data_IF_034509128340
#
_entry.id   IF_034509128340
#
_cell.length_a   1.000
_cell.length_b   1.000
_cell.length_c   1.000
_cell.angle_alpha   90.00
_cell.angle_beta   90.00
_cell.angle_gamma   90.00
#
_symmetry.space_group_name_H-M   'P 1'
#
loop_
_entity.id
_entity.type
_entity.pdbx_description
1 polymer ?
#
# COMPACT_ATOMS: atom_id res chain seq x y z
N UNK A 1 -4.98 -21.43 -12.97
CA UNK A 1 -3.98 -21.61 -12.32
C UNK A 1 -4.10 -21.46 -11.19
N UNK A 2 -3.94 -22.99 -10.26
CA UNK A 2 -4.20 -22.88 -9.03
C UNK A 2 -3.31 -21.80 -7.79
N UNK A 3 -3.06 -21.10 -7.13
CA UNK A 3 -2.22 -20.45 -6.60
C UNK A 3 -1.27 -21.50 -5.77
N UNK A 4 -0.03 -21.10 -5.88
CA UNK A 4 1.02 -22.29 -5.20
C UNK A 4 0.32 -21.99 -3.67
N UNK A 5 0.65 -23.82 -3.54
CA UNK A 5 0.20 -23.95 -2.28
C UNK A 5 1.09 -24.24 -1.16
N UNK A 6 2.15 -23.39 -1.58
CA UNK A 6 2.95 -23.07 -0.64
C UNK A 6 3.33 -22.17 0.78
N UNK A 7 2.10 -21.75 0.30
CA UNK A 7 1.85 -20.30 1.01
C UNK A 7 0.43 -19.91 1.94
N UNK A 8 -0.15 -20.62 1.89
CA UNK A 8 -1.38 -21.04 2.85
C UNK A 8 -0.79 -21.25 4.43
N UNK A 9 -1.00 -20.57 5.24
CA UNK A 9 -1.12 -21.25 6.47
C UNK A 9 -2.12 -22.46 6.59
N UNK A 10 -1.65 -22.97 7.24
CA UNK A 10 -2.82 -24.41 6.89
C UNK A 10 -2.90 -24.48 8.58
N UNK A 11 -3.64 -23.82 8.84
CA UNK A 11 -4.92 -23.56 9.87
C UNK A 11 -6.11 -24.79 9.94
N UNK A 12 -5.76 -25.36 11.00
CA UNK A 12 -7.57 -26.35 11.03
C UNK A 12 -8.75 -25.38 11.23
N UNK A 13 -9.99 -25.79 10.74
CA UNK A 13 -11.14 -25.09 11.61
C UNK A 13 -11.05 -24.74 12.86
N UNK A 14 -10.54 -25.55 14.07
CA UNK A 14 -10.92 -25.41 15.26
C UNK A 14 -9.53 -23.91 15.48
N UNK A 15 -8.61 -24.10 14.80
CA UNK A 15 -8.01 -22.68 14.92
C UNK A 15 -8.30 -21.75 14.58
N UNK A 16 -9.03 -21.79 13.44
CA UNK A 16 -9.64 -20.61 12.85
C UNK A 16 -10.67 -19.59 13.47
N UNK A 17 -12.05 -20.67 14.18
CA UNK A 17 -12.64 -20.51 15.13
C UNK A 17 -12.31 -19.79 16.33
N UNK A 18 -11.52 -20.21 16.78
CA UNK A 18 -11.11 -19.53 18.36
C UNK A 18 -10.01 -18.43 17.87
N UNK A 19 -9.23 -18.13 16.74
CA UNK A 19 -8.53 -16.95 16.16
C UNK A 19 -9.97 -15.63 16.33
N UNK A 20 -10.77 -16.31 15.32
CA UNK A 20 -12.12 -15.21 15.09
C UNK A 20 -12.86 -15.07 16.30
N UNK A 21 -12.79 -15.69 17.35
CA UNK A 21 -13.79 -16.07 18.59
C UNK A 21 -12.70 -14.89 19.72
N UNK A 22 -11.39 -14.82 19.83
CA UNK A 22 -10.79 -14.05 19.98
C UNK A 22 -10.61 -12.89 20.05
N UNK A 23 -10.36 -12.42 18.09
CA UNK A 23 -10.59 -11.35 17.83
C UNK A 23 -12.21 -10.40 17.76
N UNK A 24 -12.90 -11.68 18.51
CA UNK A 24 -14.38 -10.52 18.40
C UNK A 24 -14.77 -10.40 19.70
N UNK A 25 -13.93 -10.58 20.33
CA UNK A 25 -14.12 -9.66 21.87
C UNK A 25 -14.16 -8.08 21.60
N UNK A 26 -14.44 -7.93 22.89
CA UNK A 26 -14.43 -6.23 22.78
C UNK A 26 -14.04 -5.90 24.65
N UNK A 27 -12.46 -5.75 24.26
CA UNK A 27 -11.64 -5.54 22.80
C UNK A 27 -11.19 -6.64 22.72
N UNK A 28 -10.63 -6.74 20.92
CA UNK A 28 -10.20 -7.83 20.07
C UNK A 28 -8.89 -8.84 21.40
N UNK A 29 -8.95 -9.56 21.60
CA UNK A 29 -7.35 -10.15 22.05
C UNK A 29 -6.42 -10.79 20.52
N UNK A 30 -5.33 -10.14 20.12
CA UNK A 30 -4.54 -10.26 19.18
C UNK A 30 -3.32 -11.34 19.98
N UNK A 31 -2.89 -12.65 19.30
CA UNK A 31 -2.41 -13.32 19.84
C UNK A 31 -0.77 -12.89 20.42
N UNK A 32 -0.42 -11.62 19.40
CA UNK A 32 0.81 -11.19 19.81
C UNK A 32 0.61 -10.04 21.36
N UNK A 33 -0.35 -9.90 21.73
CA UNK A 33 -0.99 -9.30 22.75
C UNK A 33 -0.60 -7.72 21.92
N UNK A 34 -0.36 -7.07 21.11
CA UNK A 34 -0.76 -5.65 20.47
C UNK A 34 -2.07 -5.11 20.55
N UNK A 35 -2.37 -3.70 21.03
CA UNK A 35 -3.66 -3.36 20.88
C UNK A 35 -4.29 -3.19 19.03
N UNK A 36 -5.64 -3.10 19.18
CA UNK A 36 -6.05 -3.04 17.52
C UNK A 36 -5.44 -2.06 16.83
N UNK A 37 -5.16 -0.81 17.40
CA UNK A 37 -4.48 0.24 16.80
C UNK A 37 -3.27 0.27 17.27
N UNK A 38 -2.13 -0.94 17.61
CA UNK A 38 -0.77 -0.76 17.32
C UNK A 38 -0.15 -1.14 16.79
N UNK A 39 0.72 -0.45 15.55
CA UNK A 39 1.45 -1.31 14.44
C UNK A 39 2.65 -2.08 15.05
N UNK A 40 3.59 -2.63 14.48
CA UNK A 40 4.73 -3.43 14.66
C UNK A 40 5.67 -2.53 15.18
N UNK A 41 6.74 -2.80 16.09
CA UNK A 41 7.66 -2.20 15.98
C UNK A 41 8.64 -2.41 14.66
N UNK A 42 9.76 -1.54 14.02
CA UNK A 42 10.28 -1.63 12.65
C UNK A 42 11.64 -0.40 12.97
N UNK A 43 12.48 -1.30 12.38
CA UNK A 43 13.78 -0.41 12.21
C UNK A 43 14.37 0.14 10.75
N UNK A 44 14.23 1.37 10.71
CA UNK A 44 14.17 2.31 9.39
C UNK A 44 15.64 2.67 9.49
N UNK A 45 16.24 2.43 7.90
CA UNK A 45 17.86 3.24 7.61
C UNK A 45 17.43 3.57 6.10
N UNK A 46 17.81 4.77 5.80
CA UNK A 46 17.81 5.57 4.81
C UNK A 46 19.29 5.61 4.18
N UNK A 47 19.57 5.67 3.00
CA UNK A 47 20.94 6.20 1.88
C UNK A 47 21.85 4.54 2.01
N UNK A 48 21.26 3.79 1.93
CA UNK A 48 21.90 2.32 1.75
C UNK A 48 22.79 2.07 0.91
N UNK A 49 21.96 2.32 -0.50
CA UNK A 49 22.97 1.63 -1.47
C UNK A 49 23.47 2.62 -2.34
N UNK A 50 24.86 2.89 -2.37
CA UNK A 50 25.48 4.13 -2.72
C UNK A 50 25.13 4.36 -4.14
N UNK A 51 25.01 3.54 -4.98
CA UNK A 51 24.67 3.39 -6.75
C UNK A 51 23.41 4.12 -7.11
N UNK A 52 22.47 5.04 -6.21
CA UNK A 52 21.17 4.89 -6.20
C UNK A 52 21.03 6.54 -5.85
N UNK A 53 19.67 7.04 -6.45
CA UNK A 53 19.40 8.50 -6.15
C UNK A 53 18.89 8.61 -4.80
N UNK A 54 18.46 7.66 -4.33
CA UNK A 54 17.73 7.80 -2.61
C UNK A 54 17.48 5.89 -2.31
N UNK A 55 17.52 5.63 -1.65
CA UNK A 55 17.27 3.97 -0.87
C UNK A 55 16.24 4.08 0.68
N UNK A 56 15.92 2.81 0.77
CA UNK A 56 15.71 2.92 1.89
C UNK A 56 15.62 1.25 2.07
N UNK A 57 15.16 1.04 3.86
CA UNK A 57 15.31 -0.31 4.23
C UNK A 57 14.87 -0.14 5.40
N UNK A 58 13.93 -1.17 5.39
CA UNK A 58 12.72 -1.10 6.78
C UNK A 58 12.90 -2.54 7.01
N UNK A 59 12.92 -3.00 8.15
CA UNK A 59 12.70 -4.54 8.87
C UNK A 59 11.55 -4.18 9.79
N UNK A 60 10.51 -5.15 10.04
CA UNK A 60 9.42 -5.30 11.12
C UNK A 60 10.10 -6.46 12.09
N UNK A 61 9.97 -6.04 13.05
CA UNK A 61 10.16 -6.73 14.51
C UNK A 61 9.79 -8.98 14.30
N UNK A 62 9.19 -9.06 13.42
CA UNK A 62 8.85 -10.39 12.41
C UNK A 62 9.74 -10.91 11.76
N UNK A 63 10.85 -10.15 11.07
CA UNK A 63 12.11 -10.33 10.65
C UNK A 63 11.85 -10.18 9.34
N UNK A 64 10.27 -9.50 8.52
CA UNK A 64 10.14 -9.42 7.37
C UNK A 64 10.89 -7.70 7.01
N UNK A 65 11.80 -7.87 5.86
CA UNK A 65 12.47 -6.70 5.44
C UNK A 65 12.39 -6.35 4.25
N UNK A 66 12.17 -5.32 3.64
CA UNK A 66 12.29 -4.71 2.38
C UNK A 66 13.30 -3.90 2.06
N UNK A 67 13.81 -3.69 1.05
CA UNK A 67 14.52 -2.71 0.02
C UNK A 67 14.13 -1.66 -0.69
N UNK A 68 14.60 -0.24 -0.54
CA UNK A 68 13.85 0.18 -1.95
C UNK A 68 14.89 0.92 -2.60
N UNK A 69 15.28 0.60 -3.84
CA UNK A 69 16.19 1.86 -4.69
C UNK A 69 15.40 2.86 -5.82
N UNK A 70 16.03 4.03 -5.54
CA UNK A 70 15.22 5.18 -6.70
C UNK A 70 16.02 5.43 -7.55
N UNK A 71 15.80 5.31 -8.90
CA UNK A 71 16.92 5.60 -9.48
C UNK A 71 16.54 7.02 -10.48
N UNK A 72 16.66 7.96 -10.79
CA UNK A 72 16.46 8.92 -11.45
C UNK A 72 17.05 8.94 -13.19
N UNK A 73 17.17 9.34 -14.32
CA UNK A 73 16.99 9.09 -15.52
C UNK A 73 16.64 10.53 -16.02
N UNK A 74 16.94 11.18 -17.13
CA UNK A 74 16.53 12.58 -17.65
C UNK A 74 16.05 12.05 -19.02
N UNK A 75 14.48 12.30 -19.38
CA UNK A 75 14.12 11.66 -20.65
C UNK A 75 13.73 12.74 -21.37
N UNK A 76 13.58 12.39 -22.66
CA UNK A 76 12.79 13.75 -23.39
C UNK A 76 11.07 13.79 -23.43
N UNK A 77 10.60 15.11 -23.25
CA UNK A 77 9.17 15.15 -23.58
C UNK A 77 9.16 14.77 -25.05
N UNK A 78 8.31 13.56 -25.02
CA UNK A 78 7.36 13.63 -26.41
C UNK A 78 6.12 15.12 -26.58
N UNK A 79 6.53 15.82 -27.29
CA UNK A 79 5.74 16.84 -27.38
C UNK A 79 4.18 16.40 -28.12
N UNK A 80 3.22 16.69 -27.56
CA UNK A 80 2.18 16.22 -27.97
C UNK A 80 1.67 16.93 -29.58
N UNK A 81 2.89 17.74 -30.65
CA UNK A 81 2.53 18.41 -31.83
C UNK A 81 3.17 17.07 -32.65
N UNK A 82 3.39 16.10 -32.38
CA UNK A 82 3.96 14.72 -33.23
C UNK A 82 2.99 13.77 -33.06
N UNK A 83 1.67 13.38 -32.22
CA UNK A 83 0.89 12.85 -32.58
C UNK A 83 -0.50 13.68 -33.39
N UNK A 84 -0.52 13.57 -34.26
CA UNK A 84 -1.65 14.04 -35.62
C UNK A 84 -1.94 14.94 -36.06
N UNK A 85 -1.03 14.84 -37.00
CA UNK A 85 -1.25 15.45 -38.67
C UNK A 85 -2.53 14.15 -39.28
N UNK A 86 -2.11 12.86 -39.13
CA UNK A 86 -2.56 12.19 -40.20
C UNK A 86 -3.86 11.67 -39.58
N UNK A 87 -4.31 11.61 -38.18
CA UNK A 87 -5.57 10.53 -37.72
C UNK A 87 -6.73 11.64 -37.37
N UNK A 88 -6.63 12.57 -37.06
CA UNK A 88 -7.74 13.98 -36.57
C UNK A 88 -8.35 14.74 -38.00
N UNK A 89 -8.50 14.20 -39.18
CA UNK A 89 -9.08 14.78 -39.79
C UNK A 89 -10.68 14.73 -40.03
N UNK A 90 -11.12 13.59 -39.58
CA UNK A 90 -12.29 13.23 -39.45
C UNK A 90 -13.11 13.58 -37.86
N UNK A 91 -13.46 14.48 -37.55
CA UNK A 91 -14.58 14.56 -35.67
C UNK A 91 -14.11 16.15 -35.09
N UNK A 92 -14.34 17.16 -35.60
CA UNK A 92 -14.21 17.97 -35.17
C UNK A 92 -15.77 18.39 -34.52
N UNK A 93 -15.42 18.76 -33.06
CA UNK A 93 -16.21 19.75 -32.17
C UNK A 93 -15.75 19.51 -31.10
N UNK A 94 -14.99 20.82 -30.62
CA UNK A 94 -14.76 21.53 -29.33
C UNK A 94 -14.67 20.63 -27.84
N UNK A 95 -13.87 20.09 -27.88
CA UNK A 95 -13.10 20.04 -26.77
C UNK A 95 -12.11 20.63 -26.02
N UNK A 96 -12.19 21.05 -24.91
CA UNK A 96 -11.71 22.28 -23.84
C UNK A 96 -9.77 22.39 -24.52
N UNK A 97 -9.27 23.21 -24.64
CA UNK A 97 -8.05 23.33 -24.98
C UNK A 97 -7.61 22.63 -23.42
N UNK A 98 -7.09 21.73 -23.86
CA UNK A 98 -5.75 21.23 -22.17
C UNK A 98 -5.15 22.66 -22.07
N UNK A 99 -4.96 23.03 -20.79
CA UNK A 99 -4.80 24.21 -20.42
C UNK A 99 -3.10 23.78 -20.08
N UNK A 100 -2.07 24.27 -20.34
CA UNK A 100 -0.19 24.26 -20.41
C UNK A 100 -0.25 23.45 -18.72
N UNK A 101 -0.78 24.22 -17.90
CA UNK A 101 -0.75 22.93 -16.65
C UNK A 101 -0.97 21.80 -16.71
N UNK A 102 -1.82 21.03 -17.55
CA UNK A 102 -2.19 19.95 -17.52
C UNK A 102 -1.19 19.27 -18.40
N UNK A 103 -0.43 19.39 -19.01
CA UNK A 103 0.86 18.76 -20.07
C UNK A 103 2.10 18.91 -19.05
N UNK A 104 2.21 19.05 -17.90
CA UNK A 104 2.87 18.68 -16.96
C UNK A 104 2.81 17.64 -15.73
N UNK A 105 3.19 16.38 -16.21
CA UNK A 105 2.98 15.18 -14.92
C UNK A 105 2.36 14.63 -15.42
N UNK A 106 2.80 13.50 -16.41
CA UNK A 106 2.46 12.37 -16.55
C UNK A 106 2.91 10.95 -15.84
N UNK A 107 1.82 10.26 -16.04
CA UNK A 107 1.84 8.85 -15.12
C UNK A 107 3.68 7.87 -15.51
N UNK A 108 3.51 8.28 -16.82
CA UNK A 108 4.41 7.39 -17.68
C UNK A 108 6.05 7.40 -17.28
N UNK A 109 5.98 8.85 -16.28
CA UNK A 109 7.15 8.95 -16.11
C UNK A 109 7.79 8.35 -14.65
N UNK A 110 7.11 7.74 -13.82
CA UNK A 110 7.44 7.19 -13.39
C UNK A 110 6.99 5.16 -13.24
N UNK A 111 8.02 4.42 -13.07
CA UNK A 111 7.45 3.30 -13.54
C UNK A 111 7.95 2.34 -11.84
N UNK A 112 7.50 1.50 -11.81
CA UNK A 112 7.81 1.00 -10.10
C UNK A 112 7.63 -0.34 -10.29
N UNK A 113 8.63 -1.34 -10.15
CA UNK A 113 8.56 -2.57 -10.06
C UNK A 113 8.68 -3.35 -8.29
N UNK A 114 8.02 -4.31 -8.42
CA UNK A 114 8.04 -5.18 -6.88
C UNK A 114 8.42 -6.46 -6.80
N UNK A 115 9.54 -7.08 -6.48
CA UNK A 115 10.25 -8.08 -6.93
C UNK A 115 9.55 -8.75 -5.05
N UNK A 116 9.39 -10.42 -5.00
CA UNK A 116 9.47 -10.88 -3.82
C UNK A 116 9.93 -12.68 -3.79
N UNK A 117 10.66 -12.55 -3.51
CA UNK A 117 11.32 -14.25 -3.33
C UNK A 117 10.53 -14.92 -3.36
N UNK A 118 10.89 -16.09 -4.87
CA UNK A 118 9.60 -17.55 -4.86
C UNK A 118 9.14 -16.92 -5.44
N UNK A 119 8.59 -16.06 -5.80
CA UNK A 119 7.22 -15.60 -7.11
C UNK A 119 8.02 -14.71 -8.22
N UNK A 120 7.10 -15.27 -9.05
CA UNK A 120 7.94 -14.24 -10.53
C UNK A 120 7.13 -13.08 -10.67
N UNK A 121 7.84 -12.40 -11.27
CA UNK A 121 7.71 -10.84 -11.46
C UNK A 121 6.44 -10.59 -12.62
N UNK A 122 5.98 -12.13 -13.50
CA UNK A 122 5.07 -11.78 -13.95
C UNK A 122 3.76 -12.61 -12.91
N UNK A 123 3.63 -13.09 -11.95
CA UNK A 123 2.67 -13.35 -11.10
C UNK A 123 1.68 -11.99 -10.99
N UNK A 124 0.92 -12.56 -10.43
CA UNK A 124 0.03 -11.18 -9.95
C UNK A 124 -0.58 -10.78 -9.15
N UNK A 125 0.50 -11.17 -8.18
CA UNK A 125 0.99 -10.70 -6.93
C UNK A 125 1.40 -9.71 -6.77
N UNK A 126 2.99 -10.01 -7.30
CA UNK A 126 3.89 -8.40 -7.41
C UNK A 126 3.33 -7.15 -8.58
N UNK A 127 2.66 -7.36 -10.07
CA UNK A 127 1.88 -6.56 -10.54
C UNK A 127 1.09 -6.24 -10.11
N UNK A 128 0.00 -6.68 -9.13
CA UNK A 128 -1.22 -6.07 -8.18
C UNK A 128 -0.63 -5.39 -7.07
N UNK A 129 0.89 -5.45 -6.33
CA UNK A 129 1.03 -5.02 -5.63
C UNK A 129 1.79 -3.56 -6.25
N UNK A 130 2.95 -3.51 -7.05
CA UNK A 130 3.52 -2.57 -7.90
C UNK A 130 2.07 -1.37 -8.57
N UNK A 131 1.11 -1.88 -8.79
CA UNK A 131 0.12 -0.82 -9.43
C UNK A 131 -0.64 -0.46 -8.13
N UNK A 132 -0.96 -0.90 -7.16
CA UNK A 132 -1.33 -0.03 -6.12
C UNK A 132 -0.77 0.63 -5.59
N UNK A 133 0.52 0.51 -5.46
CA UNK A 133 1.68 1.55 -4.57
C UNK A 133 1.76 2.90 -6.04
N UNK A 134 1.85 2.58 -7.03
CA UNK A 134 1.80 3.64 -8.30
C UNK A 134 0.71 4.52 -8.04
N UNK A 135 -0.78 3.83 -8.02
CA UNK A 135 -1.89 4.25 -7.75
C UNK A 135 -1.97 5.02 -6.61
N UNK A 136 -1.21 5.01 -5.68
CA UNK A 136 -1.02 5.78 -4.48
C UNK A 136 -0.14 6.93 -4.55
N UNK A 137 0.71 6.74 -5.18
CA UNK A 137 1.67 8.15 -5.10
C UNK A 137 1.39 8.71 -6.38
N UNK A 138 0.55 8.27 -7.28
CA UNK A 138 0.39 9.40 -8.33
C UNK A 138 -1.05 9.82 -8.27
N UNK A 139 -1.87 9.24 -7.35
CA UNK A 139 -3.18 9.79 -6.90
C UNK A 139 -3.68 11.42 -7.18
N UNK A 140 -2.39 12.24 -6.75
CA UNK A 140 -2.45 13.59 -6.10
C UNK A 140 -2.27 14.65 -7.59
N UNK A 141 -1.25 13.87 -8.45
CA UNK A 141 -0.56 14.82 -9.24
C UNK A 141 -0.03 15.45 -9.07
N UNK A 142 0.63 15.73 -7.79
CA UNK A 142 1.45 16.43 -7.16
C UNK A 142 3.02 16.22 -7.68
N UNK A 143 3.38 14.18 -7.18
CA UNK A 143 4.34 13.79 -7.39
C UNK A 143 5.16 14.16 -8.67
N UNK A 144 4.20 13.82 -9.57
CA UNK A 144 4.54 14.03 -11.31
C UNK A 144 5.25 15.31 -11.56
N UNK A 145 4.30 16.10 -10.74
CA UNK A 145 4.56 17.90 -11.07
C UNK A 145 6.03 18.16 -11.29
N UNK A 146 6.77 17.25 -9.59
CA UNK A 146 8.01 17.38 -9.57
C UNK A 146 9.03 17.01 -10.61
N UNK A 147 8.42 16.25 -11.31
CA UNK A 147 9.55 15.44 -12.08
C UNK A 147 9.91 16.51 -13.67
N UNK A 148 8.99 17.32 -13.57
CA UNK A 148 9.20 18.67 -14.75
C UNK A 148 10.39 19.14 -14.62
N UNK A 149 11.17 18.98 -15.42
CA UNK A 149 12.50 19.93 -16.09
C UNK A 149 12.24 21.07 -16.64
N UNK A 150 11.71 20.93 -17.88
CA UNK A 150 11.26 21.74 -19.05
C UNK A 150 10.62 21.40 -20.01
N UNK A 151 10.13 22.28 -21.00
CA UNK A 151 9.25 21.66 -22.25
C UNK A 151 9.80 20.20 -23.08
N UNK A 152 10.77 20.18 -22.96
CA UNK A 152 11.64 18.87 -23.54
C UNK A 152 12.26 17.90 -22.81
N UNK A 153 12.38 18.26 -21.46
CA UNK A 153 13.14 17.27 -20.56
C UNK A 153 11.89 16.84 -19.69
N UNK A 154 11.93 15.55 -18.85
CA UNK A 154 11.60 15.54 -17.75
C UNK A 154 12.43 14.41 -16.94
N UNK A 155 12.34 14.22 -15.26
CA UNK A 155 12.71 13.19 -14.96
C UNK A 155 11.97 12.01 -15.03
N UNK A 156 12.65 10.88 -15.29
CA UNK A 156 11.72 9.04 -15.05
C UNK A 156 12.60 8.87 -14.35
N UNK A 157 11.61 8.56 -12.87
CA UNK A 157 12.17 7.66 -12.06
C UNK A 157 11.36 6.50 -12.14
N UNK A 158 12.79 5.72 -11.57
CA UNK A 158 12.31 3.77 -11.62
C UNK A 158 12.76 3.48 -10.17
N UNK A 159 11.26 2.86 -9.62
CA UNK A 159 11.35 2.76 -8.10
C UNK A 159 11.72 0.96 -7.73
N UNK A 160 12.21 0.43 -7.81
CA UNK A 160 13.02 -0.98 -7.84
C UNK A 160 12.73 -1.23 -6.10
N UNK A 161 11.26 -2.35 -5.75
CA UNK A 161 11.47 -2.58 -4.56
C UNK A 161 11.57 -4.09 -4.52
N UNK A 162 12.40 -4.60 -3.40
CA UNK A 162 12.93 -5.69 -3.19
C UNK A 162 12.06 -6.03 -1.61
N UNK A 163 11.95 -7.03 -1.57
CA UNK A 163 10.98 -7.98 -0.62
C UNK A 163 12.22 -9.07 -0.03
N UNK A 164 13.16 -8.46 0.95
CA UNK A 164 14.54 -9.59 1.21
C UNK A 164 13.89 -10.99 1.64
N UNK A 165 13.36 -10.85 2.25
CA UNK A 165 12.84 -12.12 3.25
C UNK A 165 10.91 -12.73 2.62
N UNK A 166 10.84 -14.09 2.60
CA UNK A 166 9.22 -14.19 2.21
C UNK A 166 8.36 -13.92 3.20
N UNK A 167 7.43 -13.62 2.55
CA UNK A 167 6.54 -12.83 3.49
C UNK A 167 5.63 -13.38 4.22
N UNK A 168 5.55 -12.74 5.36
CA UNK A 168 5.01 -13.68 7.34
C UNK A 168 3.94 -13.20 7.57
N UNK A 169 3.79 -11.97 6.73
CA UNK A 169 2.00 -11.31 6.74
C UNK A 169 2.13 -10.35 4.95
N UNK A 170 0.96 -10.25 4.52
CA UNK A 170 0.51 -8.98 3.79
C UNK A 170 1.44 -8.03 3.16
N UNK A 171 2.97 -8.10 2.37
CA UNK A 171 3.63 -7.01 2.05
C UNK A 171 3.56 -5.70 2.10
N UNK A 172 2.33 -5.46 1.55
CA UNK A 172 1.80 -3.96 0.88
C UNK A 172 2.17 -2.89 2.38
N UNK A 173 2.12 -3.01 3.63
CA UNK A 173 2.01 -1.84 4.16
C UNK A 173 3.60 -1.77 4.09
N UNK A 174 4.57 -3.02 5.00
CA UNK A 174 5.91 -2.15 4.58
C UNK A 174 6.53 -2.38 3.41
N UNK A 175 6.44 -2.08 2.31
CA UNK A 175 6.85 -1.85 0.79
C UNK A 175 6.56 -0.61 0.51
N UNK A 176 5.29 -0.07 1.16
CA UNK A 176 4.76 1.30 1.12
C UNK A 176 5.70 2.16 1.75
N UNK A 177 5.70 1.98 3.43
CA UNK A 177 6.62 2.48 4.02
C UNK A 177 8.28 2.60 3.39
N UNK A 178 8.72 1.42 3.04
CA UNK A 178 10.05 1.91 2.84
C UNK A 178 10.38 2.47 1.49
N UNK A 179 9.17 2.44 0.32
CA UNK A 179 9.19 3.52 -0.88
C UNK A 179 8.81 5.08 -0.21
N UNK A 180 8.23 5.51 0.83
CA UNK A 180 8.19 6.25 1.31
C UNK A 180 9.33 7.38 1.78
N UNK A 181 10.15 6.20 2.52
CA UNK A 181 11.43 6.36 3.08
C UNK A 181 12.27 6.49 2.30
N UNK A 182 12.51 5.68 1.29
CA UNK A 182 13.31 5.87 0.09
C UNK A 182 13.28 7.24 -1.43
N UNK A 183 11.90 7.64 -0.94
CA UNK A 183 11.39 9.18 -1.53
C UNK A 183 12.06 10.20 -0.94
N UNK A 184 12.04 10.36 0.30
CA UNK A 184 12.38 11.27 1.39
C UNK A 184 14.03 11.57 1.02
N UNK A 185 14.44 10.38 0.89
CA UNK A 185 16.09 10.03 0.56
C UNK A 185 16.97 10.27 -0.52
N UNK A 186 15.61 10.20 -1.66
CA UNK A 186 15.97 10.79 -3.53
C UNK A 186 16.49 12.06 -2.98
N UNK A 187 17.74 12.51 -3.51
CA UNK A 187 18.46 13.57 -4.54
C UNK A 187 18.25 13.45 -5.95
N UNK A 188 18.36 14.75 -6.65
CA UNK A 188 18.43 15.45 -7.71
C UNK A 188 18.97 16.30 -7.76
N UNK A 189 20.21 15.92 -9.05
CA UNK A 189 21.09 16.37 -9.20
C UNK A 189 20.60 18.39 -9.64
N UNK A 190 21.11 19.18 -8.77
CA UNK A 190 21.15 20.43 -9.13
C UNK A 190 21.32 20.82 -10.85
N UNK A 191 19.70 22.16 -11.45
CA UNK A 191 19.61 21.81 -12.83
C UNK A 191 20.67 23.60 -12.71
N UNK A 192 21.39 23.77 -13.73
CA UNK A 192 22.47 24.79 -13.89
C UNK A 192 21.63 25.88 -15.30
N UNK A 193 21.41 25.09 -16.18
CA UNK A 193 20.57 25.28 -17.40
C UNK A 193 19.36 26.02 -17.07
N UNK A 194 19.11 27.19 -18.17
CA UNK A 194 17.37 27.82 -17.70
C UNK A 194 17.35 27.57 -19.32
N UNK A 195 15.67 27.99 -18.73
CA UNK A 195 14.62 27.93 -20.03
C UNK A 195 14.49 26.51 -20.42
N UNK A 196 14.25 26.48 -21.96
CA UNK A 196 14.01 25.25 -22.87
C UNK A 196 15.43 24.55 -23.51
N UNK A 197 16.60 24.98 -22.79
CA UNK A 197 18.19 24.37 -23.19
C UNK A 197 17.97 23.09 -22.67
N UNK A 198 19.19 22.55 -23.57
CA UNK A 198 19.01 20.84 -22.76
C UNK A 198 19.42 20.80 -21.16
N UNK A 199 19.44 19.87 -20.61
CA UNK A 199 19.65 20.07 -18.78
C UNK A 199 20.76 20.10 -18.95
N UNK A 200 21.61 20.99 -18.24
CA UNK A 200 22.64 20.64 -17.76
C UNK A 200 22.92 20.80 -15.83
N UNK A 201 23.52 19.63 -15.25
CA UNK A 201 23.54 19.64 -14.18
C UNK A 201 24.65 19.81 -13.52
N UNK A 202 24.48 20.46 -12.35
CA UNK A 202 25.82 20.01 -11.36
C UNK A 202 26.68 19.12 -11.02
N UNK A 203 28.32 18.61 -11.19
CA UNK A 203 28.65 17.70 -11.09
C UNK A 203 29.16 17.27 -9.49
N UNK A 204 29.16 18.45 -8.72
CA UNK A 204 29.14 18.11 -7.20
C UNK A 204 27.46 17.65 -6.74
N UNK A 205 27.77 16.47 -6.12
CA UNK A 205 26.64 15.81 -5.65
C UNK A 205 26.59 16.35 -4.40
N UNK A 206 26.98 16.90 -3.27
CA UNK A 206 26.21 17.38 -2.64
C UNK A 206 25.35 18.63 -2.23
N UNK A 207 25.50 19.28 -3.94
CA UNK A 207 24.89 20.87 -3.81
C UNK A 207 23.35 19.99 -4.48
N UNK A 208 23.48 18.78 -4.84
CA UNK A 208 22.14 17.83 -4.89
C UNK A 208 20.95 18.05 -4.00
N UNK A 209 19.52 18.20 -4.35
CA UNK A 209 18.58 18.91 -4.24
C UNK A 209 17.73 17.41 -3.53
N UNK A 210 17.04 17.66 -2.44
CA UNK A 210 16.15 16.64 -1.90
C UNK A 210 14.79 16.61 -2.46
N UNK A 211 14.15 15.78 -3.54
CA UNK A 211 12.92 15.30 -3.97
C UNK A 211 11.83 16.16 -2.92
N UNK A 212 12.03 15.92 -1.92
CA UNK A 212 11.30 15.68 -0.12
C UNK A 212 11.89 16.59 0.43
N UNK A 213 12.26 18.11 0.44
CA UNK A 213 13.24 19.00 1.16
C UNK A 213 11.98 18.56 2.58
N UNK A 214 13.48 18.41 3.97
CA UNK A 214 12.97 18.54 5.32
C UNK A 214 12.95 20.12 5.47
N UNK A 215 11.96 20.10 6.67
CA UNK A 215 12.06 21.11 6.95
C UNK A 215 11.03 22.82 6.54
N UNK A 216 10.60 22.67 5.35
CA UNK A 216 9.39 22.94 4.49
C UNK A 216 8.21 22.51 4.86
N UNK A 217 7.53 22.91 5.64
CA UNK A 217 6.37 22.55 6.20
C UNK A 217 5.04 22.71 5.42
N UNK A 218 5.21 23.59 4.11
CA UNK A 218 4.86 23.59 2.66
C UNK A 218 4.54 22.36 1.99
N UNK A 219 5.61 21.31 2.09
CA UNK A 219 6.24 20.39 0.50
C UNK A 219 4.88 19.17 1.10
N UNK A 220 4.23 18.71 0.52
CA UNK A 220 3.45 17.82 0.47
C UNK A 220 4.10 16.29 0.21
N UNK A 221 4.36 15.58 1.13
CA UNK A 221 5.25 14.07 1.46
C UNK A 221 4.72 13.11 0.79
N UNK A 222 5.35 11.72 0.55
CA UNK A 222 5.32 10.80 -0.36
C UNK A 222 4.00 10.37 0.56
N UNK A 223 2.58 9.23 0.23
CA UNK A 223 1.60 8.59 0.85
C UNK A 223 2.21 7.63 1.31
N UNK A 224 1.14 6.97 2.16
CA UNK A 224 1.97 5.59 3.31
C UNK A 224 0.56 5.01 2.68
N UNK A 225 0.62 3.63 2.49
CA UNK A 225 -1.03 3.11 2.47
C UNK A 225 -0.56 1.66 3.38
N UNK A 226 -1.76 1.76 4.36
CA UNK A 226 -1.80 1.22 5.13
C UNK A 226 -2.78 -0.06 5.16
N UNK A 227 -2.70 -1.32 5.56
CA UNK A 227 -3.75 -2.18 5.74
C UNK A 227 -4.41 -2.81 7.23
N UNK A 228 -5.62 -2.81 7.09
CA UNK A 228 -6.86 -2.69 7.87
C UNK A 228 -7.92 -3.85 7.54
N UNK A 229 -7.97 -4.49 8.68
CA UNK A 229 -9.11 -5.94 8.75
C UNK A 229 -10.17 -5.39 9.57
N UNK A 230 -11.22 -5.68 9.23
CA UNK A 230 -12.48 -6.15 10.09
C UNK A 230 -12.16 -7.80 10.38
N UNK A 231 -13.16 -7.84 11.80
CA UNK A 231 -13.52 -9.00 12.16
C UNK A 231 -14.83 -8.64 12.68
N UNK A 232 -15.90 -9.45 12.63
CA UNK A 232 -17.16 -8.43 13.42
C UNK A 232 -17.43 -6.98 13.17
N UNK A 233 -17.39 -6.41 14.65
CA UNK A 233 -17.23 -4.83 14.43
C UNK A 233 -15.98 -4.13 15.01
N UNK A 234 -14.67 -5.24 15.03
CA UNK A 234 -13.45 -4.94 15.28
C UNK A 234 -12.87 -4.46 14.22
N UNK A 235 -11.79 -3.25 14.30
CA UNK A 235 -11.13 -2.80 13.46
C UNK A 235 -9.98 -2.97 13.70
N UNK A 236 -8.92 -3.65 12.73
CA UNK A 236 -7.55 -4.21 13.05
C UNK A 236 -6.71 -3.45 12.21
N UNK A 237 -5.20 -3.00 12.92
CA UNK A 237 -4.24 -2.64 12.25
C UNK A 237 -3.32 -3.33 12.03
N UNK A 238 -2.77 -3.50 11.03
CA UNK A 238 -1.41 -4.08 10.73
C UNK A 238 -1.55 -5.57 11.88
N UNK A 239 -2.34 -6.65 10.46
CA UNK A 239 -3.04 -7.59 10.82
C UNK A 239 -1.65 -8.75 10.75
N UNK A 240 -1.29 -9.38 11.55
CA UNK A 240 -0.77 -10.78 11.20
C UNK A 240 -1.40 -11.58 10.39
N UNK A 241 -0.60 -12.90 9.86
CA UNK A 241 -0.75 -13.65 8.79
C UNK A 241 -1.99 -14.66 9.18
N UNK A 242 -2.03 -15.38 10.51
CA UNK A 242 -3.21 -15.99 10.95
C UNK A 242 -4.66 -15.03 11.15
N UNK A 243 -4.56 -13.62 11.51
CA UNK A 243 -5.22 -12.75 12.01
C UNK A 243 -6.17 -12.32 10.24
N UNK A 244 -5.02 -12.32 9.42
CA UNK A 244 -5.76 -12.22 7.69
C UNK A 244 -6.42 -13.89 7.47
N UNK A 245 -5.92 -14.90 7.52
CA UNK A 245 -7.19 -15.87 7.95
C UNK A 245 -8.30 -15.85 8.44
N UNK A 246 -8.54 -15.51 8.92
CA UNK A 246 -9.84 -15.12 9.85
C UNK A 246 -11.13 -13.77 9.53
N UNK A 247 -9.96 -12.95 8.99
CA UNK A 247 -10.64 -11.29 8.33
C UNK A 247 -11.52 -11.58 7.46
N UNK A 248 -12.99 -11.03 7.92
CA UNK A 248 -13.94 -10.64 7.17
C UNK A 248 -14.35 -9.92 5.71
N UNK A 249 -12.99 -8.67 6.15
CA UNK A 249 -13.04 -7.42 5.34
C UNK A 249 -10.96 -6.88 5.35
N UNK A 250 -10.52 -6.97 4.34
CA UNK A 250 -9.30 -6.29 4.46
C UNK A 250 -9.59 -5.04 3.25
N UNK A 251 -8.62 -3.91 4.08
CA UNK A 251 -8.92 -2.77 3.39
C UNK A 251 -7.33 -2.41 2.96
N UNK A 252 -6.91 -1.84 2.17
CA UNK A 252 -5.78 -1.06 1.59
C UNK A 252 -6.05 0.17 1.62
N UNK A 253 -5.78 0.87 2.71
CA UNK A 253 -6.04 2.52 2.84
C UNK A 253 -4.77 3.35 2.63
N UNK A 254 -4.71 4.37 0.98
CA UNK A 254 -4.05 5.02 1.12
C UNK A 254 -4.35 6.52 1.22
N UNK A 255 -2.95 7.02 2.18
CA UNK A 255 -3.21 8.59 2.75
C UNK A 255 -2.23 9.07 2.34
N UNK A 256 -2.60 10.26 2.35
CA UNK A 256 -1.08 11.48 1.82
C UNK A 256 -1.74 12.56 2.52
N UNK A 257 -0.60 14.03 3.17
CA UNK A 257 -0.36 14.67 3.63
C UNK A 257 -1.08 15.96 2.44
N UNK A 258 -2.38 16.49 3.24
CA UNK A 258 -3.13 17.86 2.84
C UNK A 258 -2.26 18.94 2.27
N UNK A 259 -2.42 19.89 1.48
CA UNK A 259 -1.37 21.18 1.31
C UNK A 259 -2.03 22.12 2.66
N UNK A 260 -1.23 22.30 3.11
CA UNK A 260 -1.51 23.07 4.88
C UNK A 260 -1.80 24.92 4.24
N UNK A 261 -3.27 25.02 4.07
CA UNK A 261 -3.77 26.37 3.76
C UNK A 261 -2.76 27.65 4.82
N UNK A 262 -2.43 28.59 4.80
CA UNK A 262 -1.70 29.37 5.97
C UNK A 262 -2.54 29.82 6.31
N UNK A 263 -2.58 29.32 7.93
CA UNK A 263 -3.65 29.93 8.75
C UNK A 263 -4.30 29.08 10.08
N UNK A 264 -4.50 28.00 9.74
CA UNK A 264 -4.70 26.75 10.99
C UNK A 264 -3.37 26.85 11.65
N UNK A 265 -3.77 25.98 13.02
CA UNK A 265 -2.58 25.95 14.04
C UNK A 265 -1.39 24.86 13.88
N UNK A 266 -0.28 24.89 13.36
CA UNK A 266 0.67 24.48 13.12
C UNK A 266 1.28 23.49 13.46
N UNK A 267 0.67 22.83 14.50
CA UNK A 267 0.78 21.34 15.18
C UNK A 267 0.35 20.31 14.66
N UNK A 268 -0.74 20.60 13.62
CA UNK A 268 -1.48 19.06 13.13
C UNK A 268 -1.14 18.86 11.71
N UNK A 269 -0.71 17.56 11.11
CA UNK A 269 -1.12 17.32 9.91
C UNK A 269 -2.63 16.91 9.36
N UNK A 270 -2.56 17.82 8.18
CA UNK A 270 -4.40 17.23 7.52
C UNK A 270 -3.76 15.91 6.52
N UNK A 271 -4.31 15.25 6.96
CA UNK A 271 -4.24 13.78 6.13
C UNK A 271 -5.36 13.70 5.33
N UNK A 272 -5.13 13.44 4.49
CA UNK A 272 -6.15 13.34 3.38
C UNK A 272 -6.41 11.36 2.60
N UNK A 273 -7.71 10.83 2.23
CA UNK A 273 -7.66 9.94 1.82
C UNK A 273 -6.96 10.18 0.13
N UNK A 274 -6.32 9.07 -0.57
CA UNK A 274 -5.91 9.02 -1.81
C UNK A 274 -6.60 7.88 -2.61
N UNK A 275 -6.10 6.84 -2.11
CA UNK A 275 -6.77 5.52 -2.47
C UNK A 275 -7.14 4.58 -1.40
N UNK A 276 -8.46 4.12 -1.66
CA UNK A 276 -8.64 2.84 -1.30
C UNK A 276 -9.15 1.88 -1.77
N UNK A 277 -8.33 0.19 -1.86
CA UNK A 277 -8.44 -0.92 -2.00
C UNK A 277 -9.11 -1.84 -1.49
N UNK A 278 -10.01 -2.65 -1.57
CA UNK A 278 -10.09 -3.70 -1.00
C UNK A 278 -9.91 -5.15 -1.55
N UNK A 279 -9.23 -5.77 -0.54
CA UNK A 279 -8.13 -7.02 -0.44
C UNK A 279 -8.95 -7.85 -0.41
N UNK A 280 -9.19 -9.59 -1.43
CA UNK A 280 -9.66 -10.78 -1.23
C UNK A 280 -8.99 -11.02 0.10
N UNK A 281 -9.64 -11.32 0.78
CA UNK A 281 -9.20 -11.84 2.05
C UNK A 281 -8.62 -13.49 2.21
N UNK A 282 -7.49 -14.10 2.51
CA UNK A 282 -7.53 -15.42 2.69
C UNK A 282 -8.38 -16.57 3.59
N UNK A 283 -9.57 -15.57 4.07
CA UNK A 283 -10.75 -16.17 4.93
C UNK A 283 -11.65 -17.27 4.23
N UNK A 284 -11.72 -16.29 2.90
CA UNK A 284 -12.69 -17.01 2.02
C UNK A 284 -11.86 -18.31 1.43
N UNK A 285 -11.16 -18.38 1.19
CA UNK A 285 -10.35 -19.93 0.57
C UNK A 285 -9.70 -21.06 1.88
N UNK A 286 -10.48 -20.63 3.28
CA UNK A 286 -10.30 -21.77 4.33
C UNK A 286 -11.42 -22.58 4.28
N UNK A 287 -11.00 -23.54 4.46
CA UNK A 287 -12.32 -24.84 4.66
C UNK A 287 -12.75 -24.45 6.06
N UNK A 288 -14.90 -24.91 5.93
CA UNK A 288 -15.49 -24.43 6.63
C UNK A 288 -15.21 -25.83 8.14
N UNK A 289 -15.61 -25.47 8.97
CA UNK A 289 -15.54 -26.47 10.21
C UNK A 289 -16.69 -27.24 10.22
N UNK A 290 -16.42 -28.61 10.59
CA UNK A 290 -17.90 -29.52 10.88
C UNK A 290 -18.02 -29.32 12.47
N UNK A 291 -19.62 -29.49 12.05
CA UNK A 291 -20.11 -29.60 13.76
C UNK A 291 -19.84 -30.63 14.70
N UNK A 292 -19.53 -30.87 15.76
CA UNK A 292 -19.94 -31.89 16.79
C UNK A 292 -20.73 -32.49 16.38
N UNK A 293 -22.24 -32.33 16.34
CA UNK A 293 -23.67 -32.79 15.68
C UNK A 293 -23.17 -34.23 14.66
N UNK A 294 -22.75 -33.55 13.55
CA UNK A 294 -22.45 -34.06 12.25
C UNK A 294 -21.08 -34.80 12.12
N UNK A 295 -19.99 -35.22 12.91
CA UNK A 295 -18.87 -35.76 13.30
C UNK A 295 -18.80 -36.89 14.11
N UNK A 296 -18.96 -37.76 12.82
CA UNK A 296 -18.93 -39.35 13.55
C UNK A 296 -18.10 -39.76 14.88
N UNK A 297 -17.25 -39.33 14.85
CA UNK A 297 -16.14 -39.27 15.38
C UNK A 297 -16.30 -38.75 16.99
N UNK A 298 -17.11 -37.82 16.91
CA UNK A 298 -17.44 -37.74 18.36
C UNK A 298 -18.98 -38.27 18.30
N UNK A 299 -19.29 -39.31 17.62
CA UNK A 299 -20.86 -39.96 18.22
C UNK A 299 -22.27 -38.76 17.47
N UNK A 300 -21.66 -38.31 16.72
CA UNK A 300 -22.41 -37.56 15.54
C UNK A 300 -23.30 -38.57 14.68
N UNK A 301 -24.74 -38.91 14.48
CA UNK A 301 -25.07 -39.12 13.27
C UNK A 301 -24.56 -38.96 11.61
N UNK A 302 -24.30 -39.79 10.96
CA UNK A 302 -23.75 -39.46 9.27
C UNK A 302 -25.17 -39.18 8.71
N UNK A 303 -25.18 -37.49 8.32
CA UNK A 303 -26.37 -37.65 8.20
C UNK A 303 -26.17 -37.46 6.41
N UNK A 304 -27.36 -37.72 5.39
CA UNK A 304 -27.24 -37.43 4.05
C UNK A 304 -26.52 -36.04 3.53
N UNK A 305 -26.17 -36.72 2.49
CA UNK A 305 -25.16 -34.91 1.83
C UNK A 305 -25.68 -33.93 1.75
N UNK A 306 -27.05 -34.19 1.46
CA UNK A 306 -28.07 -32.81 1.24
C UNK A 306 -28.14 -32.09 2.62
N UNK A 307 -28.16 -32.94 3.42
CA UNK A 307 -28.72 -32.47 4.75
C UNK A 307 -27.47 -31.89 5.76
N UNK A 308 -26.05 -32.22 5.50
CA UNK A 308 -25.24 -31.81 5.66
C UNK A 308 -24.84 -30.55 4.74
N UNK A 309 -25.06 -30.37 3.71
CA UNK A 309 -25.01 -29.08 3.01
C UNK A 309 -26.09 -27.79 3.47
N UNK A 310 -27.09 -28.47 3.76
CA UNK A 310 -28.87 -27.53 4.32
C UNK A 310 -28.31 -27.16 5.42
N UNK A 311 -27.53 -28.10 6.51
CA UNK A 311 -27.09 -27.51 7.50
C UNK A 311 -26.11 -26.48 7.71
N UNK A 312 -25.24 -26.83 6.92
CA UNK A 312 -23.89 -26.19 6.81
C UNK A 312 -24.69 -24.68 6.37
N UNK A 313 -25.50 -24.67 5.47
CA UNK A 313 -26.05 -22.67 4.82
C UNK A 313 -26.84 -22.28 5.75
N UNK A 314 -27.28 -23.39 7.15
CA UNK A 314 -28.95 -22.36 7.99
C UNK A 314 -27.87 -22.29 9.04
N UNK A 315 -27.83 -23.06 9.47
CA UNK A 315 -26.66 -23.01 10.93
C UNK A 315 -25.75 -22.46 11.59
N UNK A 316 -25.54 -21.45 11.73
CA UNK A 316 -24.13 -20.76 12.52
C UNK A 316 -24.51 -21.35 14.18
N UNK A 317 -23.44 -22.49 13.79
CA UNK A 317 -23.13 -22.88 15.47
C UNK A 317 -21.71 -22.21 15.87
N UNK A 318 -22.07 -22.23 17.16
CA UNK A 318 -21.24 -21.15 18.30
C UNK A 318 -20.15 -22.31 18.33
N UNK A 319 -19.00 -21.75 17.70
CA UNK A 319 -17.60 -22.56 17.74
C UNK A 319 -17.02 -23.29 16.38
N UNK A 320 -18.25 -22.81 15.59
CA UNK A 320 -17.82 -23.81 14.30
C UNK A 320 -17.47 -22.46 13.00
N UNK A 321 -16.06 -22.41 12.55
CA UNK A 321 -15.28 -22.04 11.34
C UNK A 321 -16.61 -22.33 10.49
N UNK A 322 -16.90 -21.12 10.42
CA UNK A 322 -17.79 -20.36 8.57
C UNK A 322 -16.81 -19.91 7.90
N UNK A 323 -16.27 -19.78 6.48
CA UNK A 323 -15.15 -18.51 5.70
C UNK A 323 -16.72 -17.42 5.53
N UNK A 324 -16.07 -16.12 5.53
CA UNK A 324 -16.51 -15.09 4.69
C UNK A 324 -17.21 -15.15 3.65
N UNK A 325 -18.43 -14.96 3.49
CA UNK A 325 -18.93 -14.67 2.13
C UNK A 325 -18.11 -13.71 1.47
N UNK A 326 -17.58 -12.77 1.59
CA UNK A 326 -17.07 -11.29 0.96
C UNK A 326 -17.87 -10.22 0.68
N UNK A 327 -17.65 -9.30 0.55
CA UNK A 327 -18.00 -7.81 1.05
C UNK A 327 -18.05 -7.48 2.30
N UNK A 328 -18.36 -5.77 1.84
CA UNK A 328 -18.08 -4.72 3.31
C UNK A 328 -19.54 -3.86 3.25
N UNK A 329 -19.46 -3.77 4.33
CA UNK A 329 -20.84 -2.59 4.50
C UNK A 329 -20.24 -0.99 4.47
N UNK A 330 -20.61 -0.42 3.64
CA UNK A 330 -19.90 0.82 4.03
C UNK A 330 -19.89 1.82 5.04
N UNK A 331 -21.07 1.09 5.95
CA UNK A 331 -20.68 2.15 6.87
C UNK A 331 -19.32 1.16 7.41
N UNK A 332 -19.02 -0.04 7.54
CA UNK A 332 -17.66 -0.74 8.08
C UNK A 332 -16.78 0.29 7.36
N UNK A 333 -16.40 0.52 6.07
CA UNK A 333 -15.48 1.11 5.18
C UNK A 333 -15.38 2.57 5.99
N UNK A 334 -16.48 3.44 5.87
CA UNK A 334 -16.19 4.58 6.05
C UNK A 334 -15.60 4.73 7.70
N UNK A 335 -16.55 3.72 8.44
CA UNK A 335 -15.21 3.49 9.18
C UNK A 335 -14.04 3.08 9.67
N UNK A 336 -13.30 2.56 9.16
CA UNK A 336 -12.01 2.08 9.08
C UNK A 336 -11.46 3.33 8.18
N UNK A 337 -11.96 3.85 7.13
CA UNK A 337 -10.82 5.05 6.79
C UNK A 337 -11.21 6.58 7.95
N UNK A 338 -12.05 6.83 8.55
CA UNK A 338 -12.25 7.72 9.45
C UNK A 338 -11.57 7.55 10.82
N UNK A 339 -11.31 6.10 11.21
CA UNK A 339 -10.21 5.79 11.98
C UNK A 339 -8.87 5.80 11.33
N UNK A 340 -8.53 5.37 10.06
CA UNK A 340 -7.01 5.90 9.73
C UNK A 340 -6.92 7.43 9.75
N UNK A 341 -7.80 8.16 9.47
CA UNK A 341 -7.94 9.80 9.07
C UNK A 341 -7.72 10.49 10.96
N UNK A 342 -7.94 9.83 11.53
CA UNK A 342 -8.11 10.57 12.49
C UNK A 342 -6.84 11.08 13.22
N UNK A 343 -6.74 12.48 13.32
CA UNK A 343 -6.11 13.10 13.95
C UNK A 343 -5.17 12.41 15.70
N UNK A 344 -3.87 12.07 15.32
CA UNK A 344 -2.96 11.60 16.61
C UNK A 344 -3.33 10.24 16.26
N UNK A 345 -4.21 9.50 15.17
CA UNK A 345 -3.87 8.27 14.93
C UNK A 345 -2.68 7.28 14.47
N UNK A 346 -3.01 6.36 13.72
CA UNK A 346 -1.92 5.55 13.43
C UNK A 346 -1.04 6.17 12.28
N UNK A 347 -1.66 6.53 11.50
CA UNK A 347 -1.10 7.34 10.68
C UNK A 347 -0.17 8.40 10.58
N UNK A 348 -0.66 9.32 11.56
CA UNK A 348 0.18 10.02 11.74
C UNK A 348 1.49 9.74 12.78
N UNK A 349 1.18 9.03 13.75
CA UNK A 349 2.19 7.69 14.08
C UNK A 349 3.23 7.22 13.61
N UNK A 350 2.77 6.75 12.74
CA UNK A 350 3.57 6.15 11.35
C UNK A 350 4.74 6.97 10.90
N UNK A 351 4.38 8.15 10.58
CA UNK A 351 4.40 9.05 9.33
C UNK A 351 5.40 9.48 10.50
N UNK A 352 5.23 10.19 12.09
CA UNK A 352 6.09 10.60 12.39
C UNK A 352 7.73 9.79 13.04
N UNK A 353 7.32 8.65 13.08
CA UNK A 353 8.61 7.68 13.51
C UNK A 353 9.38 7.39 12.17
N UNK A 354 8.88 7.49 10.75
CA UNK A 354 9.36 7.57 9.35
C UNK A 354 9.93 9.05 9.54
N UNK A 355 9.72 10.33 9.95
CA UNK A 355 10.35 11.45 9.96
C UNK A 355 11.45 11.70 11.24
N UNK A 356 11.33 10.91 11.86
CA UNK A 356 12.40 10.41 12.70
C UNK A 356 13.45 10.20 12.46
N UNK A 357 13.71 9.10 11.12
CA UNK A 357 14.81 8.61 10.62
C UNK A 357 15.88 9.30 9.87
N UNK A 358 17.24 9.38 10.01
CA UNK A 358 17.88 10.41 9.33
C UNK A 358 18.10 9.93 7.97
N UNK A 359 18.05 10.98 7.17
CA UNK A 359 18.56 10.89 5.82
C UNK A 359 19.91 10.94 5.30
N UNK A 360 20.31 9.89 4.70
CA UNK A 360 22.19 9.52 4.67
C UNK A 360 22.28 10.77 3.83
#
# INVERSE_FOLDING_TARGET
MAPSSARQILLSPAELSYIHTSLSHTPPIRSDGRQPNQFRPLTAEAGILPSTNGSARICFADGTEAVVGVKAEVEKSWSAENINIEQCSKNSLTGPSLSETDKKGLREWVDVSVEIPGIRDDESMPIFLAALLSEALLADGIFTKKLWINNRFHWRLYLDILLLSPPLSYPLPLLSLTMHLALLSTRLPKLKSEGDEDPLFEDDWEVSTFLYPRGNRTIVRPPITLLVISVKDNIIFDPSKEELAVAEVVLAISVGEGNKQEGLQASRRDLRLLATRTIDPPSRLTYPGVSASLNPTMGGMPGTYDEAVSHKENCVEEGVWIPPRGGAKRKLISAMIQQVLSPGGIADEVLDGLDAVELG
#
